data_IF_492660758992
#
_entry.id   IF_492660758992
#
_cell.length_a   1.000
_cell.length_b   1.000
_cell.length_c   1.000
_cell.angle_alpha   90.00
_cell.angle_beta   90.00
_cell.angle_gamma   90.00
#
_symmetry.space_group_name_H-M   'P 1'
#
loop_
_entity.id
_entity.type
_entity.pdbx_description
1 polymer ?
#
# COMPACT_ATOMS: atom_id res chain seq x y z
N UNK A 1 3.85 11.98 3.33
CA UNK A 1 3.35 11.51 4.41
C UNK A 1 1.93 12.47 5.09
N UNK A 2 0.40 12.32 5.08
CA UNK A 2 -0.67 13.40 6.32
C UNK A 2 -0.54 12.24 7.43
N UNK A 3 -0.95 11.19 7.11
CA UNK A 3 -1.20 10.41 8.46
C UNK A 3 -0.41 9.18 8.52
N UNK A 4 -0.24 8.12 9.78
CA UNK A 4 -0.04 6.90 9.73
C UNK A 4 -0.84 6.32 11.16
N UNK A 5 -1.00 5.30 11.04
CA UNK A 5 -1.06 4.17 11.92
C UNK A 5 -0.83 3.11 11.80
N UNK A 6 -0.75 2.53 13.31
CA UNK A 6 -0.60 0.96 13.38
C UNK A 6 -1.49 0.42 14.51
N UNK A 7 -2.45 -0.73 14.10
CA UNK A 7 -3.31 -1.81 14.45
C UNK A 7 -2.82 -2.99 14.53
N UNK A 8 -2.86 -3.98 15.72
CA UNK A 8 -2.66 -5.34 16.30
C UNK A 8 -4.12 -5.91 16.18
N UNK A 9 -4.85 -7.10 15.35
CA UNK A 9 -5.70 -7.51 15.03
C UNK A 9 -5.57 -8.57 16.14
N UNK A 10 -6.58 -8.42 17.69
CA UNK A 10 -6.57 -9.05 18.59
C UNK A 10 -6.47 -10.44 18.63
N UNK A 11 -5.97 -11.38 19.23
CA UNK A 11 -5.86 -12.54 19.69
C UNK A 11 -4.60 -13.13 18.57
N UNK A 12 -4.21 -12.48 17.55
CA UNK A 12 -3.41 -13.01 16.88
C UNK A 12 -1.81 -12.99 16.63
N UNK A 13 -1.47 -12.95 18.16
CA UNK A 13 -0.16 -12.94 18.81
C UNK A 13 0.53 -13.86 18.51
N UNK A 14 -0.39 -15.01 19.39
CA UNK A 14 -0.26 -16.49 19.07
C UNK A 14 -0.44 -17.19 18.37
N UNK A 15 -1.05 -16.50 16.84
CA UNK A 15 -1.08 -17.22 15.83
C UNK A 15 0.03 -18.07 15.05
N UNK A 16 -0.29 -18.83 14.28
CA UNK A 16 0.60 -19.72 13.75
C UNK A 16 1.49 -19.13 12.50
N UNK A 17 0.83 -17.68 12.20
CA UNK A 17 1.19 -16.89 11.76
C UNK A 17 2.43 -16.19 12.09
N UNK A 18 2.96 -16.37 13.22
CA UNK A 18 4.35 -16.54 13.93
C UNK A 18 5.36 -16.59 13.27
N UNK A 19 6.35 -16.03 12.74
CA UNK A 19 8.00 -16.38 12.25
C UNK A 19 8.88 -17.26 13.21
N UNK A 20 9.31 -18.31 12.95
CA UNK A 20 10.32 -18.91 13.98
C UNK A 20 11.48 -18.81 13.03
N UNK A 21 12.77 -18.08 14.06
CA UNK A 21 13.91 -18.61 13.36
C UNK A 21 14.67 -19.92 14.60
N UNK A 22 14.90 -20.54 13.74
CA UNK A 22 15.06 -21.92 13.94
C UNK A 22 17.46 -22.02 13.76
N UNK A 23 17.51 -23.08 13.93
CA UNK A 23 18.82 -23.63 13.61
C UNK A 23 19.18 -23.82 11.99
N UNK A 24 17.79 -24.07 11.69
CA UNK A 24 17.65 -24.50 9.75
C UNK A 24 16.91 -23.37 9.46
N UNK A 25 17.20 -22.38 9.68
CA UNK A 25 16.91 -21.23 8.93
C UNK A 25 15.49 -20.58 9.68
N UNK A 26 14.94 -19.59 8.88
CA UNK A 26 13.37 -18.63 9.21
C UNK A 26 12.41 -19.86 8.62
N UNK A 27 11.75 -19.63 9.67
CA UNK A 27 9.92 -20.95 9.30
C UNK A 27 8.99 -19.91 9.69
N UNK A 28 8.31 -19.59 8.56
CA UNK A 28 7.21 -18.27 8.58
C UNK A 28 6.13 -19.54 8.14
N UNK A 29 5.01 -19.31 8.82
CA UNK A 29 3.58 -20.37 8.31
C UNK A 29 2.54 -19.55 8.14
N UNK A 30 1.88 -18.98 7.04
CA UNK A 30 1.21 -17.92 7.00
C UNK A 30 -0.39 -19.43 7.38
N UNK A 31 -0.62 -18.59 8.58
CA UNK A 31 -2.27 -19.09 9.15
C UNK A 31 -2.82 -18.52 7.76
N UNK A 32 -4.16 -20.02 7.57
CA UNK A 32 -5.09 -20.22 6.62
C UNK A 32 -5.89 -19.54 6.89
N UNK A 33 -6.35 -18.94 8.29
CA UNK A 33 -7.58 -17.82 8.65
C UNK A 33 -7.10 -16.58 8.41
N UNK A 34 -5.53 -16.13 8.22
CA UNK A 34 -5.89 -15.02 7.87
C UNK A 34 -6.39 -13.57 6.59
N UNK A 35 -6.13 -14.55 5.65
CA UNK A 35 -7.38 -13.29 4.75
C UNK A 35 -8.94 -13.44 5.38
N UNK A 36 -9.41 -14.04 6.53
CA UNK A 36 -10.44 -13.84 6.69
C UNK A 36 -10.12 -12.46 7.91
N UNK A 37 -9.25 -12.99 8.87
CA UNK A 37 -9.06 -12.01 9.91
C UNK A 37 -8.55 -10.80 9.25
N UNK A 38 -7.76 -10.73 8.12
CA UNK A 38 -7.76 -9.02 7.84
C UNK A 38 -9.05 -8.79 7.00
N UNK A 39 -9.94 -9.48 5.97
CA UNK A 39 -10.98 -8.66 5.71
C UNK A 39 -11.86 -8.65 6.55
N UNK A 40 -11.97 -8.94 7.58
CA UNK A 40 -13.38 -8.47 9.14
C UNK A 40 -12.56 -7.31 10.05
N UNK A 41 -11.08 -7.11 9.50
CA UNK A 41 -10.60 -6.09 10.74
C UNK A 41 -10.07 -4.49 10.05
N UNK A 42 -9.58 -4.85 8.49
CA UNK A 42 -8.66 -4.07 7.92
C UNK A 42 -9.57 -2.81 7.77
N UNK A 43 -11.10 -2.36 7.75
CA UNK A 43 -11.89 -1.24 7.54
C UNK A 43 -11.93 -0.28 9.09
N UNK A 44 -11.59 -1.18 9.97
CA UNK A 44 -11.19 -0.60 11.64
C UNK A 44 -10.16 -0.07 11.48
N UNK A 45 -8.92 -1.30 11.09
CA UNK A 45 -7.63 -0.31 11.29
C UNK A 45 -7.55 0.42 10.07
N UNK A 46 -7.90 0.64 9.34
CA UNK A 46 -7.93 2.07 8.50
C UNK A 46 -8.34 3.24 8.81
N UNK A 47 -9.21 3.03 9.80
CA UNK A 47 -10.51 4.05 9.93
C UNK A 47 -9.43 4.91 10.79
N UNK A 48 -8.57 4.52 11.81
CA UNK A 48 -7.72 5.13 12.80
C UNK A 48 -6.56 6.25 12.23
N UNK A 49 -5.94 6.20 10.60
CA UNK A 49 -5.61 7.32 9.58
C UNK A 49 -6.75 8.10 8.52
N UNK A 50 -7.37 7.35 8.65
CA UNK A 50 -8.63 7.90 7.74
C UNK A 50 -9.78 9.29 8.46
N UNK A 51 -10.26 8.79 9.52
CA UNK A 51 -10.97 9.38 10.30
C UNK A 51 -10.71 10.81 10.39
N UNK A 52 -9.43 10.66 11.30
CA UNK A 52 -9.38 12.25 11.44
C UNK A 52 -9.16 13.45 10.27
N UNK A 53 -8.99 12.98 8.96
CA UNK A 53 -8.93 13.72 7.77
C UNK A 53 -9.95 13.31 7.58
N UNK A 54 -11.51 13.15 7.31
CA UNK A 54 -12.44 12.97 6.90
C UNK A 54 -12.65 12.24 5.74
N UNK A 55 -11.69 10.84 5.53
CA UNK A 55 -11.37 10.26 4.01
C UNK A 55 -12.34 8.79 4.50
N UNK A 56 -12.92 8.60 5.69
CA UNK A 56 -13.27 7.42 5.62
C UNK A 56 -14.40 7.18 4.42
N UNK A 57 -15.60 7.90 4.11
CA UNK A 57 -16.66 7.59 3.20
C UNK A 57 -15.81 7.90 1.61
N UNK A 58 -14.59 8.27 1.92
CA UNK A 58 -14.31 8.74 0.31
C UNK A 58 -12.84 7.45 -0.41
N UNK A 59 -13.06 6.39 0.52
CA UNK A 59 -11.93 5.28 0.16
C UNK A 59 -12.22 4.96 -1.15
N UNK A 60 -13.27 5.24 -1.89
CA UNK A 60 -12.74 5.07 -3.60
C UNK A 60 -12.51 6.51 -4.47
N UNK A 61 -12.54 7.16 -3.85
CA UNK A 61 -11.99 8.68 -4.69
C UNK A 61 -10.04 8.51 -4.75
N UNK A 62 -9.49 7.56 -3.40
CA UNK A 62 -8.21 7.77 -3.16
C UNK A 62 -7.34 6.37 -3.66
N UNK A 63 -6.05 6.81 -4.86
CA UNK A 63 -5.31 5.66 -4.49
C UNK A 63 -5.15 5.18 -3.57
N UNK A 64 -4.48 3.59 -4.24
CA UNK A 64 -4.50 2.13 -2.84
C UNK A 64 -3.05 1.96 -3.29
N UNK A 65 -2.39 1.62 -2.01
CA UNK A 65 -0.82 0.91 -2.65
C UNK A 65 -0.93 -0.23 -1.38
N UNK A 66 -1.61 -1.62 -1.50
CA UNK A 66 -1.87 -2.56 -1.00
C UNK A 66 -0.48 -3.21 -0.91
N UNK A 67 -0.18 -3.96 0.39
CA UNK A 67 1.05 -4.87 0.36
C UNK A 67 0.52 -5.75 0.14
N UNK A 68 1.22 -6.69 -1.64
CA UNK A 68 1.34 -8.14 -2.19
C UNK A 68 1.27 -9.10 -1.51
N UNK A 69 0.83 -9.38 -0.18
CA UNK A 69 1.26 -10.52 0.69
C UNK A 69 0.82 -12.08 0.11
N UNK A 70 0.07 -11.82 -1.06
CA UNK A 70 -0.71 -12.76 -1.51
C UNK A 70 -2.07 -12.21 -2.04
N UNK A 71 -2.62 -13.58 -3.08
CA UNK A 71 -3.86 -13.17 -4.08
C UNK A 71 -4.58 -12.92 -2.87
N UNK A 72 -4.85 -13.95 -1.63
CA UNK A 72 -6.26 -13.88 -0.92
C UNK A 72 -6.12 -12.45 0.00
N UNK A 73 -5.22 -12.42 0.44
CA UNK A 73 -4.68 -11.10 0.92
C UNK A 73 -5.43 -10.14 0.27
N UNK A 74 -5.01 -9.63 -0.82
CA UNK A 74 -5.67 -8.68 -1.61
C UNK A 74 -7.25 -7.96 -2.23
N UNK A 75 -7.49 -9.59 -1.99
CA UNK A 75 -9.12 -10.21 -1.95
C UNK A 75 -9.42 -9.67 -1.06
N UNK A 76 -9.42 -10.22 0.43
CA UNK A 76 -9.64 -9.68 1.59
C UNK A 76 -9.57 -8.41 1.82
N UNK A 77 -8.34 -7.18 1.43
CA UNK A 77 -8.56 -6.05 1.52
C UNK A 77 -9.43 -5.49 1.10
N UNK A 78 -9.79 -5.72 -0.73
CA UNK A 78 -10.98 -5.23 -1.55
C UNK A 78 -11.44 -5.59 -1.19
N UNK A 79 -12.43 -6.46 -0.54
CA UNK A 79 -13.56 -7.47 0.15
C UNK A 79 -13.87 -6.03 1.28
N UNK A 80 -13.15 -6.21 2.12
CA UNK A 80 -13.02 -5.44 3.70
C UNK A 80 -13.24 -4.08 3.97
N UNK A 81 -12.94 -3.40 2.55
CA UNK A 81 -13.05 -2.23 2.56
C UNK A 81 -14.03 -1.59 1.67
N UNK A 82 -14.37 -2.82 0.82
CA UNK A 82 -15.68 -2.34 -0.24
C UNK A 82 -15.23 -1.53 -1.19
N UNK A 83 -13.58 -1.58 -1.80
CA UNK A 83 -12.87 -1.16 -2.98
C UNK A 83 -13.66 -0.82 -4.05
N UNK A 84 -13.77 -0.39 -5.15
CA UNK A 84 -14.19 -0.95 -6.10
C UNK A 84 -13.27 -1.92 -7.31
N UNK A 85 -13.76 -2.70 -8.28
CA UNK A 85 -12.47 -3.11 -8.99
C UNK A 85 -11.85 -2.47 -9.37
N UNK A 86 -10.40 -3.20 -9.14
CA UNK A 86 -9.28 -2.42 -9.92
C UNK A 86 -8.79 -1.59 -9.14
N UNK A 87 -9.35 -1.13 -8.07
CA UNK A 87 -8.68 -0.09 -6.81
C UNK A 87 -6.83 -0.80 -6.35
N UNK A 88 -6.68 -1.55 -6.64
CA UNK A 88 -5.42 -2.76 -6.28
C UNK A 88 -5.03 -3.33 -7.30
N UNK A 89 -4.98 -2.94 -8.71
CA UNK A 89 -4.75 -3.08 -10.05
C UNK A 89 -3.11 -3.14 -10.31
N UNK A 90 -2.12 -2.36 -9.21
CA UNK A 90 -0.88 -1.97 -9.28
C UNK A 90 -0.57 -3.38 -8.53
N UNK A 91 -0.91 -3.06 -7.28
CA UNK A 91 -0.21 -4.18 -5.89
C UNK A 91 -0.78 -5.81 -6.50
N UNK A 92 -1.68 -6.06 -7.51
CA UNK A 92 -2.04 -7.28 -8.30
C UNK A 92 -1.07 -7.57 -9.36
N UNK A 93 -0.44 -6.11 -9.85
CA UNK A 93 0.86 -6.56 -11.00
C UNK A 93 1.97 -6.74 -10.48
N UNK A 94 2.07 -6.22 -9.20
CA UNK A 94 3.40 -6.40 -8.85
C UNK A 94 3.46 -8.01 -8.29
N UNK A 95 2.44 -8.51 -7.58
CA UNK A 95 2.22 -9.38 -7.21
C UNK A 95 2.75 -10.15 -8.29
N UNK A 96 1.98 -10.56 -9.44
CA UNK A 96 1.96 -11.20 -10.38
C UNK A 96 3.39 -11.09 -11.25
N UNK A 97 3.85 -10.12 -11.05
CA UNK A 97 5.39 -10.24 -12.12
C UNK A 97 6.71 -10.12 -11.25
N UNK A 98 6.87 -9.90 -9.93
CA UNK A 98 7.91 -10.22 -8.58
C UNK A 98 7.26 -11.36 -7.49
N UNK A 99 6.14 -11.78 -7.43
CA UNK A 99 5.53 -12.20 -6.01
C UNK A 99 5.80 -11.76 -4.76
N UNK A 100 5.79 -12.53 -3.80
CA UNK A 100 5.80 -12.03 -2.27
C UNK A 100 7.39 -11.66 -1.91
N UNK A 101 7.74 -10.17 -2.29
CA UNK A 101 9.11 -9.91 -1.95
C UNK A 101 9.35 -9.19 -0.70
N UNK A 102 8.19 -9.41 0.31
CA UNK A 102 8.03 -8.84 1.92
C UNK A 102 7.45 -7.55 2.09
N UNK A 103 8.10 -6.72 2.89
CA UNK A 103 7.89 -5.35 2.84
C UNK A 103 8.43 -4.56 1.67
N UNK A 104 9.72 -5.20 0.73
CA UNK A 104 10.25 -4.40 -0.48
C UNK A 104 9.06 -4.18 -1.57
N UNK A 105 8.19 -4.85 -1.30
CA UNK A 105 7.31 -5.04 -2.61
C UNK A 105 6.12 -3.68 -2.53
N UNK A 106 6.39 -3.15 -1.26
CA UNK A 106 5.72 -2.35 -1.37
C UNK A 106 5.75 -0.99 -2.11
N UNK A 107 7.51 -0.99 -2.57
CA UNK A 107 7.96 -0.21 -3.47
C UNK A 107 8.14 0.01 -4.33
N UNK A 108 8.03 -1.38 -4.69
CA UNK A 108 6.95 -2.16 -6.32
C UNK A 108 6.01 -1.46 -6.68
N UNK A 109 5.11 -1.45 -5.71
CA UNK A 109 3.84 -1.22 -5.47
C UNK A 109 3.38 0.63 -6.41
N UNK A 110 4.45 0.92 -5.28
CA UNK A 110 4.17 2.78 -5.55
C UNK A 110 5.43 3.36 -6.45
N UNK A 111 6.15 2.48 -7.28
CA UNK A 111 6.89 2.87 -8.43
C UNK A 111 5.47 2.34 -10.17
N UNK A 112 4.75 1.65 -9.58
CA UNK A 112 3.92 0.96 -10.54
C UNK A 112 3.22 1.78 -10.85
N UNK A 113 2.48 2.46 -9.57
CA UNK A 113 1.30 3.65 -9.38
C UNK A 113 1.81 5.00 -9.58
N UNK A 114 3.43 4.97 -9.55
CA UNK A 114 3.99 6.72 -10.33
C UNK A 114 4.35 6.39 -11.70
N UNK A 115 4.43 5.44 -12.02
CA UNK A 115 4.81 4.98 -13.94
C UNK A 115 2.97 4.77 -14.13
N UNK A 116 1.88 4.44 -14.01
CA UNK A 116 0.68 4.52 -14.41
C UNK A 116 0.06 6.08 -14.59
N UNK A 117 0.50 6.99 -13.35
CA UNK A 117 0.33 8.14 -13.68
C UNK A 117 0.69 9.40 -14.34
N UNK A 118 2.31 9.10 -14.98
CA UNK A 118 2.95 9.31 -15.76
C UNK A 118 2.48 9.97 -17.18
N UNK A 119 1.92 8.08 -17.27
CA UNK A 119 0.93 7.66 -18.55
C UNK A 119 -0.25 7.79 -18.49
N UNK A 120 -0.47 8.87 -17.43
CA UNK A 120 -1.93 9.15 -18.04
C UNK A 120 -3.01 8.68 -17.35
N UNK A 121 -3.06 7.29 -17.16
CA UNK A 121 -3.83 5.71 -16.75
C UNK A 121 -4.51 6.67 -15.35
N UNK A 122 -3.89 7.17 -14.56
CA UNK A 122 -4.46 8.08 -13.23
C UNK A 122 -4.46 9.45 -13.91
N UNK A 123 -5.74 9.82 -14.75
CA UNK A 123 -6.26 11.27 -15.07
C UNK A 123 -7.18 11.73 -14.11
N UNK A 124 -6.81 12.77 -13.30
CA UNK A 124 -7.19 13.55 -11.85
C UNK A 124 -7.39 12.69 -10.95
N UNK A 125 -6.03 12.27 -9.93
CA UNK A 125 -6.34 11.47 -8.75
C UNK A 125 -7.50 12.26 -8.09
N UNK A 126 -8.88 11.36 -7.47
CA UNK A 126 -9.76 11.61 -6.85
C UNK A 126 -9.09 12.29 -5.54
N UNK A 127 -10.07 13.27 -5.01
CA UNK A 127 -9.40 13.80 -3.57
C UNK A 127 -7.83 13.88 -3.90
N UNK A 128 -7.56 14.88 -4.86
CA UNK A 128 -6.43 16.11 -5.32
C UNK A 128 -4.68 15.70 -4.78
N UNK A 129 -4.88 14.03 -5.27
CA UNK A 129 -3.81 13.43 -4.97
C UNK A 129 -3.18 12.26 -3.45
N UNK A 130 -4.72 12.23 -2.95
CA UNK A 130 -4.49 11.52 -1.68
C UNK A 130 -4.74 9.83 -2.03
N UNK A 131 -4.06 9.66 -0.96
CA UNK A 131 -4.30 7.73 -0.86
C UNK A 131 -3.67 7.44 0.12
N UNK A 132 -3.82 5.40 -0.23
CA UNK A 132 -3.68 5.17 1.19
C UNK A 132 -2.60 3.79 0.85
N UNK A 133 -1.62 4.12 1.66
CA UNK A 133 -0.53 2.14 1.18
C UNK A 133 -1.31 1.70 3.26
N UNK A 134 -0.96 0.52 2.68
CA UNK A 134 -1.69 -0.95 3.51
C UNK A 134 -0.37 -1.77 3.58
N UNK A 135 0.40 -2.18 5.06
CA UNK A 135 1.42 -2.80 4.68
C UNK A 135 0.42 -4.05 5.73
N UNK A 136 0.38 -5.39 5.83
CA UNK A 136 0.08 -6.55 6.48
C UNK A 136 1.08 -7.54 7.05
N UNK A 137 1.65 -7.42 8.20
CA UNK A 137 2.63 -8.32 8.36
C UNK A 137 2.61 -9.07 9.95
N UNK A 138 3.28 -9.87 10.42
CA UNK A 138 3.54 -11.01 11.69
C UNK A 138 2.61 -10.26 12.90
N UNK A 139 2.00 -11.29 13.60
CA UNK A 139 1.18 -10.53 14.97
C UNK A 139 -0.16 -10.01 14.66
N UNK A 140 -0.50 -10.59 13.11
CA UNK A 140 -1.54 -9.40 12.05
C UNK A 140 -1.51 -8.17 12.45
N UNK A 141 -0.46 -7.38 12.30
CA UNK A 141 -0.10 -5.95 12.30
C UNK A 141 -0.73 -5.48 10.92
N UNK A 142 -1.70 -4.45 10.91
CA UNK A 142 -1.68 -3.83 9.96
C UNK A 142 -1.34 -1.99 9.77
N UNK A 143 -0.50 -1.85 9.02
CA UNK A 143 0.18 -0.68 9.14
C UNK A 143 -0.18 0.48 8.07
N UNK A 144 -0.84 1.07 8.46
CA UNK A 144 -1.84 2.50 7.66
C UNK A 144 -0.62 3.85 7.04
N UNK A 145 -0.78 4.21 6.05
CA UNK A 145 -0.31 5.56 5.80
C UNK A 145 -1.02 6.40 5.04
N UNK A 146 -1.29 7.82 5.26
CA UNK A 146 -2.12 8.14 3.94
C UNK A 146 -1.29 9.12 3.49
N UNK A 147 -0.93 9.04 1.71
CA UNK A 147 0.14 9.70 1.17
C UNK A 147 -0.66 10.67 0.14
N UNK A 148 -0.08 11.57 -0.01
CA UNK A 148 -0.27 12.85 -1.32
C UNK A 148 0.73 12.44 -2.23
N UNK A 149 0.52 12.29 -3.50
CA UNK A 149 1.08 12.37 -4.40
C UNK A 149 1.85 13.73 -4.79
N UNK A 150 3.32 13.44 -5.27
CA UNK A 150 4.00 15.14 -5.11
C UNK A 150 3.35 15.70 -6.73
N UNK A 151 3.24 16.88 -6.80
CA UNK A 151 3.10 17.35 -8.07
C UNK A 151 4.07 17.25 -9.16
N UNK A 152 3.55 17.20 -10.79
CA UNK A 152 4.39 17.05 -11.40
C UNK A 152 5.17 18.62 -11.79
N UNK A 153 4.35 19.65 -11.52
CA UNK A 153 4.72 21.25 -11.45
C UNK A 153 5.81 21.78 -10.82
N UNK A 154 6.25 21.05 -9.68
CA UNK A 154 7.39 21.41 -8.57
C UNK A 154 8.73 20.34 -9.12
N UNK A 155 8.59 19.60 -10.37
CA UNK A 155 9.67 19.19 -10.51
C UNK A 155 10.48 19.37 -11.86
N UNK A 156 9.46 19.98 -12.51
CA UNK A 156 9.59 20.66 -13.92
C UNK A 156 10.61 21.95 -14.04
N UNK A 157 10.01 22.41 -12.67
CA UNK A 157 11.02 24.13 -12.23
C UNK A 157 12.25 23.57 -11.90
N UNK A 158 12.67 22.43 -11.38
CA UNK A 158 14.25 22.09 -10.86
C UNK A 158 15.01 21.38 -11.92
N UNK A 159 14.36 20.69 -12.88
CA UNK A 159 14.90 20.32 -13.94
C UNK A 159 15.44 21.26 -15.16
N UNK A 160 14.68 22.18 -15.66
CA UNK A 160 15.07 23.42 -16.15
C UNK A 160 16.36 24.42 -15.66
N UNK A 161 16.42 24.73 -14.40
CA UNK A 161 17.68 25.00 -13.40
C UNK A 161 18.91 24.56 -13.48
N UNK A 162 19.36 23.16 -14.04
CA UNK A 162 20.17 22.66 -14.60
C UNK A 162 20.27 22.43 -15.15
N UNK A 163 20.50 22.53 -16.84
CA UNK A 163 20.45 22.67 -18.14
C UNK A 163 21.68 24.13 -18.50
N UNK A 164 21.73 24.53 -17.77
CA UNK A 164 23.00 25.87 -18.24
C UNK A 164 24.50 25.81 -17.88
N UNK A 165 24.75 25.45 -18.97
CA UNK A 165 26.77 25.74 -18.76
C UNK A 165 26.84 24.20 -18.51
N UNK A 166 27.79 23.81 -19.56
CA UNK A 166 28.14 23.30 -20.54
C UNK A 166 28.87 23.27 -21.66
N UNK A 167 29.01 24.61 -22.20
CA UNK A 167 29.51 24.92 -23.36
C UNK A 167 30.72 25.78 -23.89
N UNK A 168 31.45 25.05 -24.40
CA UNK A 168 33.32 25.63 -24.39
C UNK A 168 34.21 24.65 -23.11
N UNK A 169 35.07 24.28 -23.74
CA UNK A 169 35.94 24.26 -24.64
C UNK A 169 36.45 23.28 -25.75
#
# INVERSE_FOLDING_TARGET
MVSASQAVIPDTSDSPAAGHLTDHGFIFNPSKGMPALVRDSIERCVADALTPLDLSARKNDLFWAAQPGGRAILDAVEAGLALEPGKLEESRRVLREHGNMSGAAMLFVLDELRRRRVDGGLFGAPAGGLGVMVGIGPGISVETMVLRAANNSDNINKSSSSRTAVKAI
#
